data_IF_879982708515
#
_entry.id   IF_879982708515
#
_cell.length_a   1.000
_cell.length_b   1.000
_cell.length_c   1.000
_cell.angle_alpha   90.00
_cell.angle_beta   90.00
_cell.angle_gamma   90.00
#
_symmetry.space_group_name_H-M   'P 1'
#
loop_
_entity.id
_entity.type
_entity.pdbx_description
1 polymer ?
#
# COMPACT_ATOMS: atom_id res chain seq x y z
N UNK A 1 -23.28 2.03 -14.72
CA UNK A 1 -22.94 2.55 -14.28
C UNK A 1 -21.64 2.56 -12.98
N UNK A 2 -20.99 0.99 -13.29
CA UNK A 2 -20.01 0.68 -13.00
C UNK A 2 -19.39 0.78 -11.07
N UNK A 3 -20.75 0.57 -10.30
CA UNK A 3 -20.85 0.86 -8.97
C UNK A 3 -20.27 2.12 -8.40
N UNK A 4 -20.05 3.10 -9.35
CA UNK A 4 -19.62 4.83 -9.47
C UNK A 4 -20.49 5.59 -9.95
N UNK A 5 -21.80 5.28 -9.88
CA UNK A 5 -22.59 6.27 -10.22
C UNK A 5 -24.53 5.86 -10.13
N UNK A 6 -25.51 6.24 -10.28
CA UNK A 6 -26.73 5.95 -10.33
C UNK A 6 -27.10 6.09 -11.65
N UNK A 7 -28.34 5.46 -12.07
CA UNK A 7 -28.69 5.43 -13.23
C UNK A 7 -30.12 6.18 -13.41
N UNK A 8 -29.84 7.57 -14.17
CA UNK A 8 -31.36 8.20 -13.77
C UNK A 8 -31.02 9.13 -15.53
N UNK A 9 -32.29 9.32 -15.69
CA UNK A 9 -32.53 10.37 -17.01
C UNK A 9 -31.84 9.50 -18.67
N UNK A 10 -31.86 7.35 -18.43
CA UNK A 10 -31.13 7.24 -19.53
C UNK A 10 -29.14 7.53 -19.56
N UNK A 11 -28.78 8.26 -18.27
CA UNK A 11 -27.75 8.38 -18.40
C UNK A 11 -26.97 7.60 -17.29
N UNK A 12 -25.54 7.59 -17.03
CA UNK A 12 -25.37 7.06 -15.75
C UNK A 12 -24.71 9.09 -15.07
N UNK A 13 -25.20 8.82 -13.93
CA UNK A 13 -24.94 10.22 -13.08
C UNK A 13 -23.79 9.84 -12.12
N UNK A 14 -22.69 10.02 -12.01
CA UNK A 14 -21.17 9.53 -11.70
C UNK A 14 -21.46 10.36 -10.35
N UNK A 15 -20.85 10.08 -9.50
CA UNK A 15 -20.36 9.61 -8.45
C UNK A 15 -18.56 10.70 -7.82
N UNK A 16 -18.77 11.47 -6.75
CA UNK A 16 -16.99 11.61 -6.73
C UNK A 16 -16.09 12.68 -8.48
N UNK A 17 -15.31 11.80 -8.99
CA UNK A 17 -14.11 12.03 -9.58
C UNK A 17 -14.44 11.01 -11.00
N UNK A 18 -15.36 10.36 -11.07
CA UNK A 18 -15.72 9.24 -12.01
C UNK A 18 -16.60 10.18 -13.28
N UNK A 19 -16.23 9.41 -14.32
CA UNK A 19 -17.39 9.80 -15.50
C UNK A 19 -17.07 8.90 -16.63
N UNK A 20 -17.34 9.45 -18.12
CA UNK A 20 -17.96 8.63 -18.97
C UNK A 20 -19.07 7.51 -18.99
N UNK A 21 -19.86 7.15 -19.98
CA UNK A 21 -20.49 6.71 -20.20
C UNK A 21 -21.04 5.46 -18.98
N UNK A 22 -20.23 4.72 -18.36
CA UNK A 22 -20.34 4.14 -17.59
C UNK A 22 -19.61 4.58 -15.94
N UNK A 23 -18.94 5.46 -15.72
CA UNK A 23 -18.23 5.95 -14.64
C UNK A 23 -17.38 4.81 -14.66
N UNK A 24 -16.59 4.46 -15.71
CA UNK A 24 -15.59 3.85 -15.81
C UNK A 24 -14.44 4.93 -15.82
N UNK A 25 -14.15 5.91 -15.65
CA UNK A 25 -12.94 6.73 -15.60
C UNK A 25 -13.05 7.65 -14.76
N UNK A 26 -11.69 7.81 -14.19
CA UNK A 26 -11.33 8.93 -13.10
C UNK A 26 -10.57 9.74 -13.52
N UNK A 27 -10.70 10.85 -13.16
CA UNK A 27 -10.00 12.14 -12.76
C UNK A 27 -8.90 12.98 -11.84
N UNK A 28 -8.95 12.20 -10.69
CA UNK A 28 -8.72 11.45 -9.43
C UNK A 28 -7.85 10.60 -8.82
N UNK A 29 -6.35 11.04 -8.60
CA UNK A 29 -5.46 9.62 -8.01
C UNK A 29 -4.77 10.17 -7.03
N UNK A 30 -4.58 9.45 -6.14
CA UNK A 30 -4.26 10.30 -4.86
C UNK A 30 -2.65 9.60 -4.54
N UNK A 31 -2.40 8.26 -4.73
CA UNK A 31 -1.41 7.59 -4.34
C UNK A 31 -1.14 6.46 -6.09
N UNK A 32 -0.96 7.39 -6.92
CA UNK A 32 -0.24 6.49 -8.43
C UNK A 32 -0.56 6.86 -9.72
N UNK A 33 -0.33 6.69 -10.54
CA UNK A 33 -0.56 7.40 -12.08
C UNK A 33 -1.83 7.03 -12.75
N UNK A 34 -2.33 8.17 -13.40
CA UNK A 34 -3.60 7.42 -14.15
C UNK A 34 -3.34 7.08 -15.42
N UNK A 35 -3.43 5.99 -16.04
CA UNK A 35 -3.19 5.72 -17.55
C UNK A 35 -4.86 4.94 -18.13
N UNK A 36 -4.69 5.55 -19.31
CA UNK A 36 -6.15 5.15 -19.86
C UNK A 36 -7.60 5.39 -19.42
N UNK A 37 -7.55 6.87 -18.36
CA UNK A 37 -8.33 7.13 -17.34
C UNK A 37 -8.69 5.61 -16.51
N UNK A 38 -7.92 5.35 -16.01
CA UNK A 38 -8.09 4.10 -14.51
C UNK A 38 -6.74 4.83 -13.59
N UNK A 39 -7.00 5.05 -12.37
CA UNK A 39 -5.73 5.38 -11.39
C UNK A 39 -5.19 3.73 -11.49
N UNK A 40 -4.04 3.57 -11.31
CA UNK A 40 -2.98 3.03 -11.31
C UNK A 40 -2.03 2.96 -10.03
N UNK A 41 -2.33 2.13 -8.98
CA UNK A 41 -1.47 2.61 -7.69
C UNK A 41 -0.08 2.26 -7.89
N UNK A 42 0.60 2.99 -7.12
CA UNK A 42 1.90 2.63 -6.31
C UNK A 42 1.65 1.71 -5.57
N UNK A 43 2.98 0.99 -5.75
CA UNK A 43 3.05 0.14 -4.47
C UNK A 43 2.41 -0.11 -3.08
N UNK A 44 1.75 -0.75 -2.79
CA UNK A 44 1.14 -1.05 -1.12
C UNK A 44 -0.30 0.43 -1.04
N UNK A 45 -0.55 0.55 -2.21
CA UNK A 45 -1.79 1.49 -1.88
C UNK A 45 -2.64 1.13 -2.66
N UNK A 46 -4.18 1.03 -2.14
CA UNK A 46 -5.54 0.27 -2.98
C UNK A 46 -6.71 1.38 -3.01
N UNK A 47 -7.53 0.86 -3.52
CA UNK A 47 -8.99 2.03 -3.46
C UNK A 47 -8.83 2.48 -5.02
N UNK A 48 -10.03 3.08 -5.56
CA UNK A 48 -10.42 3.49 -6.54
C UNK A 48 -9.41 4.75 -7.17
N UNK A 49 -9.50 5.43 -6.08
CA UNK A 49 -8.22 6.30 -6.17
C UNK A 49 -6.77 6.38 -5.45
N UNK A 50 -6.82 4.93 -5.13
CA UNK A 50 -5.58 4.48 -4.59
C UNK A 50 -5.09 5.23 -3.32
N UNK A 51 -6.46 6.11 -2.59
CA UNK A 51 -6.38 6.88 -0.91
C UNK A 51 -5.96 5.56 0.08
N UNK A 52 -6.08 4.67 0.23
CA UNK A 52 -6.30 3.33 1.02
C UNK A 52 -4.40 3.01 1.09
N UNK A 53 -3.86 2.81 2.03
CA UNK A 53 -2.66 1.99 2.40
C UNK A 53 -2.70 0.75 2.69
N UNK A 54 -2.57 -0.23 2.20
CA UNK A 54 -2.14 -1.52 2.02
C UNK A 54 -1.28 -1.75 3.96
N UNK A 55 -2.36 -2.43 4.46
CA UNK A 55 -1.73 -2.72 6.25
C UNK A 55 -1.01 -4.16 6.04
N UNK A 56 -0.01 -5.05 6.32
CA UNK A 56 -0.04 -6.49 5.62
C UNK A 56 -0.42 -7.15 7.16
N UNK A 57 -0.18 -6.22 8.26
CA UNK A 57 -0.19 -7.01 9.61
C UNK A 57 -0.63 -5.83 10.52
N UNK A 58 -1.92 -5.14 10.05
CA UNK A 58 -2.52 -4.35 10.88
C UNK A 58 -4.27 -3.90 10.37
N UNK A 59 -4.53 -2.24 10.40
CA UNK A 59 -5.24 -1.83 10.19
C UNK A 59 -4.88 -0.82 9.65
N UNK A 60 -5.64 0.15 8.48
CA UNK A 60 -5.47 1.79 7.81
C UNK A 60 -5.56 2.31 9.50
N UNK A 61 -4.82 4.04 9.23
CA UNK A 61 -5.17 4.67 10.29
C UNK A 61 -6.25 5.86 10.42
N UNK A 62 -7.43 5.33 10.78
CA UNK A 62 -8.32 6.30 10.06
C UNK A 62 -8.57 8.11 10.62
N UNK A 63 -7.60 7.99 11.91
CA UNK A 63 -7.53 8.82 12.28
C UNK A 63 -6.42 10.74 11.31
N UNK A 64 -5.22 9.46 10.23
CA UNK A 64 -4.56 10.38 9.58
C UNK A 64 -4.72 9.80 8.38
N UNK A 65 -6.01 10.14 7.87
CA UNK A 65 -6.89 9.25 6.81
C UNK A 65 -6.43 8.12 5.54
N UNK A 66 -5.91 7.50 6.67
CA UNK A 66 -6.00 5.90 5.73
C UNK A 66 -4.42 5.93 4.92
N UNK A 67 -3.49 6.96 5.81
CA UNK A 67 -2.04 7.38 5.21
C UNK A 67 -0.50 6.32 5.67
N UNK A 68 -1.55 5.66 7.18
CA UNK A 68 -0.43 4.81 7.81
C UNK A 68 -1.43 3.25 8.17
N UNK A 69 -0.39 2.82 8.81
CA UNK A 69 -0.97 1.58 9.23
C UNK A 69 -0.88 1.89 10.89
N UNK A 70 -1.45 0.95 11.98
CA UNK A 70 -1.46 0.79 13.08
C UNK A 70 -1.05 -0.08 13.48
N UNK A 71 0.15 -0.66 13.62
CA UNK A 71 0.86 -1.99 13.93
C UNK A 71 0.52 -2.84 14.89
N UNK A 72 0.29 -3.82 15.52
CA UNK A 72 0.24 -4.52 16.34
C UNK A 72 2.22 -5.03 17.20
N UNK A 73 2.15 -5.01 18.37
CA UNK A 73 3.30 -4.92 19.31
C UNK A 73 4.48 -5.51 18.57
N UNK A 74 4.37 -6.52 17.69
CA UNK A 74 4.73 -7.74 16.85
C UNK A 74 5.71 -7.11 15.42
N UNK A 75 4.90 -5.98 14.65
CA UNK A 75 4.93 -5.46 13.86
C UNK A 75 5.30 -3.67 13.73
N UNK A 76 5.79 -3.03 12.55
CA UNK A 76 6.07 -1.82 12.41
C UNK A 76 6.45 -1.64 11.07
N UNK A 77 6.68 -0.59 10.64
CA UNK A 77 6.84 0.35 9.94
C UNK A 77 5.26 0.54 9.10
N UNK A 78 5.89 1.36 7.96
CA UNK A 78 4.31 2.33 7.53
C UNK A 78 3.10 1.42 7.21
N UNK A 79 3.73 -0.09 6.80
CA UNK A 79 2.71 -1.37 6.24
C UNK A 79 2.32 -2.19 7.23
N UNK A 80 3.00 -2.16 7.99
CA UNK A 80 3.30 -3.57 9.25
C UNK A 80 3.67 -4.66 8.41
N UNK A 81 4.72 -4.45 7.52
CA UNK A 81 5.39 -5.29 6.90
C UNK A 81 6.69 -5.92 7.12
N UNK A 82 7.36 -5.26 9.16
CA UNK A 82 8.38 -5.61 9.47
C UNK A 82 7.84 -5.95 10.55
N UNK A 83 9.16 -6.78 11.24
CA UNK A 83 9.18 -7.41 12.53
C UNK A 83 9.48 -6.21 13.51
N UNK A 84 9.07 -6.21 15.03
CA UNK A 84 9.57 -5.08 15.98
C UNK A 84 10.90 -5.58 16.05
N UNK A 85 11.13 -6.65 16.53
CA UNK A 85 12.39 -7.41 17.01
C UNK A 85 13.75 -7.62 16.07
N UNK A 86 14.71 -7.05 16.52
CA UNK A 86 15.72 -7.34 15.68
C UNK A 86 16.64 -8.31 16.19
N UNK A 87 17.34 -9.29 15.22
CA UNK A 87 18.13 -10.42 15.56
C UNK A 87 18.90 -10.99 14.79
N UNK A 88 19.45 -12.09 15.08
CA UNK A 88 20.57 -13.15 13.56
C UNK A 88 19.27 -13.90 13.03
N UNK A 89 19.54 -14.21 11.87
CA UNK A 89 18.41 -15.50 10.93
C UNK A 89 18.95 -16.78 11.40
N UNK A 90 17.36 -17.13 11.91
CA UNK A 90 18.02 -18.86 12.09
C UNK A 90 16.66 -19.30 11.37
N UNK A 91 16.65 -20.02 10.81
CA UNK A 91 15.63 -20.97 10.14
C UNK A 91 15.04 -22.69 10.85
N UNK A 92 14.12 -22.78 11.28
CA UNK A 92 12.75 -22.40 10.17
C UNK A 92 11.84 -21.55 11.46
N UNK A 93 11.71 -20.05 10.98
CA UNK A 93 11.24 -19.31 11.88
C UNK A 93 10.25 -19.26 11.21
N UNK A 94 8.92 -19.78 12.72
CA UNK A 94 7.79 -18.86 12.43
C UNK A 94 7.61 -17.66 12.89
N UNK A 95 6.14 -17.25 12.22
CA UNK A 95 5.39 -16.06 11.96
C UNK A 95 5.99 -14.97 12.72
N UNK A 96 7.15 -13.98 11.70
CA UNK A 96 7.57 -12.52 12.55
C UNK A 96 8.19 -12.67 14.55
N UNK A 97 9.18 -12.99 14.47
CA UNK A 97 9.96 -12.92 15.56
C UNK A 97 11.04 -12.08 15.54
N UNK A 98 12.03 -11.95 14.30
CA UNK A 98 13.02 -10.61 14.34
C UNK A 98 13.43 -10.38 12.61
N UNK A 99 13.63 -9.23 12.61
CA UNK A 99 13.94 -8.46 11.44
C UNK A 99 15.30 -8.58 10.59
N UNK A 100 15.71 -8.98 9.30
CA UNK A 100 17.42 -9.25 9.44
C UNK A 100 17.90 -8.48 9.28
N UNK A 101 19.21 -8.41 10.14
CA UNK A 101 20.48 -7.78 10.25
C UNK A 101 21.04 -8.23 9.41
N UNK A 102 21.82 -7.81 8.30
CA UNK A 102 22.55 -8.55 7.59
C UNK A 102 24.41 -8.08 8.72
N UNK A 103 24.82 -9.70 8.98
CA UNK A 103 26.03 -9.79 9.76
C UNK A 103 26.99 -8.66 8.69
N UNK A 104 27.69 -8.05 9.77
CA UNK A 104 28.84 -7.29 10.28
C UNK A 104 30.13 -7.73 8.69
N UNK A 105 30.32 -8.38 8.60
CA UNK A 105 31.02 -9.37 7.31
C UNK A 105 30.56 -9.07 6.18
N UNK A 106 28.85 -9.36 6.31
CA UNK A 106 28.21 -9.38 4.53
C UNK A 106 28.41 -8.13 4.38
N UNK A 107 27.92 -6.84 5.55
CA UNK A 107 28.44 -5.05 4.91
C UNK A 107 30.05 -5.13 4.75
N UNK A 108 31.12 -5.34 5.34
CA UNK A 108 32.32 -5.42 4.81
C UNK A 108 32.70 -5.61 3.53
N UNK A 109 31.97 -6.87 2.88
CA UNK A 109 32.00 -7.62 1.28
C UNK A 109 31.67 -6.64 0.59
N UNK A 110 30.68 -6.37 1.14
CA UNK A 110 29.21 -5.32 0.01
C UNK A 110 30.63 -3.89 0.11
N UNK A 111 31.42 -3.01 0.42
CA UNK A 111 32.04 -2.02 0.58
C UNK A 111 33.32 -2.07 -0.05
N UNK A 112 33.44 -3.60 0.22
CA UNK A 112 35.15 -3.52 -0.45
C UNK A 112 34.78 -4.40 -2.22
N UNK A 113 33.65 -4.52 -2.81
CA UNK A 113 32.92 -4.89 -4.03
C UNK A 113 32.71 -3.49 -4.66
N UNK A 114 32.65 -2.82 -3.90
CA UNK A 114 32.32 -1.48 -4.32
C UNK A 114 33.33 -0.22 -4.62
N UNK A 115 34.27 -0.67 -4.35
CA UNK A 115 35.20 0.09 -5.38
C UNK A 115 36.22 -0.81 -5.80
#
# INVERSE_FOLDING_TARGET
CGNRGEWKNNKCECIGSFFGDECQFTSRCDNGVIKHGRCICNKHFEGDYCERIICYHGYPNMKNMSQSCICPAKYKGLHCDQCSQVGPKIQPYPICTVNYNPSHAKQSRKKTNQQ
#
